data_IF_101504402647
#
_entry.id   IF_101504402647
#
_cell.length_a   1.000
_cell.length_b   1.000
_cell.length_c   1.000
_cell.angle_alpha   90.00
_cell.angle_beta   90.00
_cell.angle_gamma   90.00
#
_symmetry.space_group_name_H-M   'P 1'
#
loop_
_entity.id
_entity.type
_entity.pdbx_description
1 polymer ?
#
# COMPACT_ATOMS: atom_id res chain seq x y z
N UNK A 1 49.65 11.47 24.04
CA UNK A 1 48.85 11.36 23.72
C UNK A 1 48.09 11.30 22.28
N UNK A 2 47.80 10.24 21.67
CA UNK A 2 47.55 9.84 20.04
C UNK A 2 46.35 8.90 19.99
N UNK A 3 46.02 7.92 20.99
CA UNK A 3 44.99 6.77 21.01
C UNK A 3 43.69 7.36 20.82
N UNK A 4 43.63 9.32 21.13
CA UNK A 4 42.06 9.80 20.97
C UNK A 4 41.89 10.35 19.91
N UNK A 5 42.70 10.53 18.62
CA UNK A 5 42.51 11.17 17.50
C UNK A 5 42.00 10.27 16.43
N UNK A 6 42.24 8.82 17.02
CA UNK A 6 42.01 7.74 15.41
C UNK A 6 40.46 7.38 16.05
N UNK A 7 40.23 7.01 17.33
CA UNK A 7 38.79 6.91 18.00
C UNK A 7 37.84 8.16 17.20
N UNK A 8 38.08 9.49 17.45
CA UNK A 8 37.13 10.24 16.65
C UNK A 8 36.86 10.15 15.39
N UNK A 9 38.17 9.82 14.73
CA UNK A 9 38.30 9.37 13.10
C UNK A 9 37.39 8.57 12.58
N UNK A 10 37.58 7.23 13.59
CA UNK A 10 37.00 6.33 13.11
C UNK A 10 35.13 6.28 13.55
N UNK A 11 34.80 7.36 14.35
CA UNK A 11 33.39 7.40 15.31
C UNK A 11 32.82 8.45 13.67
N UNK A 12 33.63 9.34 12.90
CA UNK A 12 33.31 10.06 11.87
C UNK A 12 32.64 9.71 10.56
N UNK A 13 33.86 8.74 10.61
CA UNK A 13 33.36 7.57 9.58
C UNK A 13 32.33 6.45 9.74
N UNK A 14 32.42 5.95 10.32
CA UNK A 14 30.70 5.12 11.00
C UNK A 14 29.51 6.29 10.87
N UNK A 15 29.60 7.70 11.76
CA UNK A 15 28.82 8.25 11.57
C UNK A 15 28.38 8.95 9.78
N UNK A 16 29.81 9.15 8.94
CA UNK A 16 29.28 9.45 7.57
C UNK A 16 28.91 8.44 6.93
N UNK A 17 28.53 7.12 7.08
CA UNK A 17 28.22 5.85 6.64
C UNK A 17 26.95 5.72 7.12
N UNK A 18 26.73 5.89 8.07
CA UNK A 18 24.96 5.93 8.83
C UNK A 18 24.45 6.84 8.09
N UNK A 19 24.79 8.02 7.99
CA UNK A 19 23.81 9.39 7.06
C UNK A 19 23.59 8.75 5.66
N UNK A 20 24.59 8.13 4.72
CA UNK A 20 24.62 7.75 3.18
C UNK A 20 23.93 6.68 3.26
N UNK A 21 23.85 6.00 4.26
CA UNK A 21 22.99 4.30 4.54
C UNK A 21 21.40 5.07 4.35
N UNK A 22 21.13 6.03 5.54
CA UNK A 22 20.03 6.73 5.75
C UNK A 22 19.56 7.39 4.49
N UNK A 23 20.33 8.21 3.61
CA UNK A 23 19.91 9.15 2.43
C UNK A 23 19.82 8.10 1.69
N UNK A 24 20.40 6.73 1.22
CA UNK A 24 20.16 6.46 0.35
C UNK A 24 18.90 5.31 0.25
N UNK A 25 18.49 4.73 1.41
CA UNK A 25 16.96 4.12 1.76
C UNK A 25 15.82 5.26 1.64
N UNK A 26 16.27 6.45 2.02
CA UNK A 26 15.10 7.37 1.58
C UNK A 26 15.43 7.35 0.51
N UNK A 27 16.01 7.88 -0.43
CA UNK A 27 16.06 8.11 -1.69
C UNK A 27 15.45 6.76 -2.97
N UNK A 28 16.02 5.91 -2.23
CA UNK A 28 15.37 4.30 -2.95
C UNK A 28 13.38 4.06 -2.33
N UNK A 29 13.16 4.30 -1.49
CA UNK A 29 11.91 4.14 -1.05
C UNK A 29 10.87 4.39 -1.84
N UNK A 30 10.17 4.90 -2.61
CA UNK A 30 9.60 5.33 -3.48
C UNK A 30 9.55 4.32 -4.83
N UNK A 31 10.81 4.18 -4.83
CA UNK A 31 11.07 3.41 -6.00
C UNK A 31 10.57 1.78 -5.73
N UNK A 32 10.84 1.86 -4.77
CA UNK A 32 10.42 0.23 -4.01
C UNK A 32 8.70 -0.14 -3.57
N UNK A 33 8.32 1.54 -3.17
CA UNK A 33 6.73 1.41 -3.54
C UNK A 33 6.27 1.31 -4.36
N UNK A 34 6.58 1.95 -5.69
CA UNK A 34 6.12 2.03 -7.03
C UNK A 34 6.37 0.24 -7.45
N UNK A 35 7.23 -0.43 -7.93
CA UNK A 35 7.68 -2.02 -7.96
C UNK A 35 6.56 -2.66 -6.69
N UNK A 36 6.48 -2.64 -5.73
CA UNK A 36 5.48 -3.66 -4.86
C UNK A 36 3.68 -3.39 -5.44
N UNK A 37 3.62 -1.62 -5.54
CA UNK A 37 2.15 -1.21 -6.29
C UNK A 37 1.93 -1.94 -7.60
N UNK A 38 3.18 -1.85 -8.50
CA UNK A 38 2.97 -2.48 -9.80
C UNK A 38 2.89 -4.17 -9.71
N UNK A 39 3.48 -5.09 -9.04
CA UNK A 39 3.37 -6.14 -8.48
C UNK A 39 2.00 -6.66 -8.58
N UNK A 40 1.28 -5.54 -8.02
CA UNK A 40 -0.41 -6.46 -7.80
C UNK A 40 -0.74 -6.64 -9.30
N UNK A 41 -0.79 -5.00 -9.76
CA UNK A 41 -1.31 -5.02 -11.56
C UNK A 41 -0.61 -6.38 -12.28
N UNK A 42 0.17 -6.41 -12.06
CA UNK A 42 1.05 -7.89 -13.05
C UNK A 42 0.64 -9.22 -12.30
N UNK A 43 0.92 -9.24 -10.71
CA UNK A 43 0.27 -10.55 -10.47
C UNK A 43 -1.21 -10.28 -10.99
N UNK A 44 -1.96 -9.81 -10.92
CA UNK A 44 -3.68 -9.85 -11.13
C UNK A 44 -3.66 -10.37 -12.41
N UNK A 45 -3.12 -9.29 -13.42
CA UNK A 45 -3.27 -9.71 -14.98
C UNK A 45 -2.57 -11.40 -15.36
N UNK A 46 -1.54 -11.63 -14.52
CA UNK A 46 -1.37 -12.87 -14.58
C UNK A 46 -1.96 -14.21 -14.34
N UNK A 47 -2.98 -13.67 -13.30
CA UNK A 47 -3.51 -14.48 -12.24
C UNK A 47 -5.27 -14.87 -13.40
N UNK A 48 -5.49 -13.59 -14.24
CA UNK A 48 -6.58 -13.29 -15.42
C UNK A 48 -6.24 -14.26 -16.44
N UNK A 49 -4.32 -14.07 -16.86
CA UNK A 49 -4.65 -14.98 -18.28
C UNK A 49 -4.19 -16.56 -18.11
N UNK A 50 -3.93 -17.00 -16.57
CA UNK A 50 -3.67 -18.22 -16.35
C UNK A 50 -4.78 -18.84 -15.68
N UNK A 51 -6.02 -18.22 -15.21
CA UNK A 51 -7.18 -18.80 -14.34
C UNK A 51 -7.21 -19.28 -13.56
N UNK A 52 -5.69 -19.04 -12.95
CA UNK A 52 -5.56 -18.94 -11.48
C UNK A 52 -5.95 -17.94 -10.36
N UNK A 53 -6.86 -18.65 -9.65
CA UNK A 53 -7.33 -17.24 -8.62
C UNK A 53 -6.66 -16.17 -8.14
N UNK A 54 -6.90 -14.86 -8.37
CA UNK A 54 -6.02 -13.73 -7.74
C UNK A 54 -5.92 -14.09 -6.00
N UNK A 55 -4.85 -13.86 -5.73
CA UNK A 55 -4.44 -14.03 -4.57
C UNK A 55 -4.99 -12.55 -3.85
N UNK A 56 -5.22 -11.58 -4.49
CA UNK A 56 -5.93 -10.62 -3.84
C UNK A 56 -7.21 -10.38 -4.10
N UNK A 57 -7.87 -11.48 -4.30
CA UNK A 57 -9.61 -11.66 -4.49
C UNK A 57 -10.40 -11.18 -3.31
N UNK A 58 -9.72 -10.48 -2.51
CA UNK A 58 -10.53 -9.97 -1.19
C UNK A 58 -11.29 -8.84 -0.96
N UNK A 59 -11.17 -8.05 -2.46
CA UNK A 59 -11.80 -6.44 -1.99
C UNK A 59 -12.98 -6.72 -3.20
N UNK A 60 -14.20 -6.87 -2.54
CA UNK A 60 -15.40 -6.27 -3.31
C UNK A 60 -15.18 -6.00 -4.90
N UNK A 61 -15.25 -7.12 -5.45
CA UNK A 61 -14.57 -7.27 -6.92
C UNK A 61 -15.82 -7.20 -7.00
N UNK A 62 -17.33 -6.70 -7.26
CA UNK A 62 -18.47 -5.66 -7.63
C UNK A 62 -17.97 -4.22 -8.39
N UNK A 63 -17.25 -3.95 -7.60
CA UNK A 63 -16.45 -2.39 -8.93
C UNK A 63 -15.43 -3.04 -9.78
N UNK A 64 -14.84 -3.74 -10.04
CA UNK A 64 -13.58 -4.13 -10.72
C UNK A 64 -14.28 -5.38 -11.62
N UNK A 65 -15.14 -5.58 -11.91
CA UNK A 65 -16.02 -6.71 -12.71
C UNK A 65 -16.14 -6.60 -14.31
N UNK A 66 -15.30 -5.76 -14.55
CA UNK A 66 -14.69 -5.58 -16.00
C UNK A 66 -13.71 -5.32 -16.74
N UNK A 67 -12.42 -6.18 -15.94
CA UNK A 67 -11.05 -6.36 -16.73
C UNK A 67 -11.59 -7.23 -18.14
N UNK A 68 -11.10 -6.99 -19.05
CA UNK A 68 -11.85 -7.46 -20.20
C UNK A 68 -11.91 -8.86 -19.95
N UNK A 69 -12.37 -10.16 -20.24
CA UNK A 69 -12.35 -11.50 -20.25
C UNK A 69 -11.25 -12.17 -21.38
N UNK A 70 -10.46 -12.70 -21.13
CA UNK A 70 -9.61 -13.04 -22.24
C UNK A 70 -8.26 -12.48 -22.45
N UNK A 71 -7.48 -11.53 -21.24
CA UNK A 71 -6.26 -11.48 -22.08
C UNK A 71 -5.37 -12.32 -22.15
N UNK A 72 -4.48 -11.80 -22.99
CA UNK A 72 -3.53 -12.94 -23.45
C UNK A 72 -2.19 -12.72 -22.82
N UNK A 73 -1.70 -11.56 -23.28
CA UNK A 73 -0.38 -10.61 -22.53
C UNK A 73 -0.89 -9.47 -22.11
N UNK A 74 0.55 -8.81 -21.29
CA UNK A 74 0.32 -7.63 -21.07
C UNK A 74 1.68 -7.32 -21.31
N UNK A 75 2.18 -5.72 -21.01
CA UNK A 75 3.39 -5.55 -21.13
C UNK A 75 3.31 -3.75 -20.38
N UNK A 76 4.09 -3.46 -18.94
CA UNK A 76 4.41 -2.14 -18.88
C UNK A 76 4.69 -1.31 -19.55
N UNK A 77 3.80 0.34 -19.91
CA UNK A 77 4.51 1.43 -20.70
C UNK A 77 5.36 2.09 -19.70
N UNK A 78 4.05 2.79 -18.56
CA UNK A 78 4.59 3.96 -17.72
C UNK A 78 3.66 4.23 -16.76
N UNK A 79 4.69 4.68 -15.64
CA UNK A 79 3.92 5.30 -14.67
C UNK A 79 3.54 6.91 -14.99
N UNK A 80 2.33 6.90 -15.05
CA UNK A 80 1.68 8.37 -15.33
C UNK A 80 1.72 9.43 -14.17
N UNK A 81 1.30 8.30 -13.10
CA UNK A 81 1.13 9.22 -11.45
C UNK A 81 2.12 8.60 -10.33
N UNK A 82 2.75 8.86 -9.33
CA UNK A 82 2.94 9.12 -8.33
C UNK A 82 2.66 9.93 -7.50
N UNK A 83 1.93 9.75 -6.62
CA UNK A 83 1.31 11.08 -5.63
C UNK A 83 1.32 10.45 -4.11
N UNK A 84 2.26 11.11 -3.31
CA UNK A 84 2.39 10.85 -2.00
C UNK A 84 0.99 11.55 -1.25
N UNK A 85 0.46 10.53 -0.85
CA UNK A 85 -0.91 10.89 0.01
C UNK A 85 -0.40 10.69 1.81
N UNK A 86 -1.16 11.95 2.17
CA UNK A 86 -1.38 11.38 3.74
C UNK A 86 -2.40 10.63 4.23
N UNK A 87 -1.87 9.59 5.51
CA UNK A 87 -2.44 8.74 6.07
C UNK A 87 -3.94 8.98 6.57
N UNK A 88 -5.04 8.17 6.30
CA UNK A 88 -6.40 8.65 6.71
C UNK A 88 -6.34 8.65 8.28
N UNK A 89 -6.57 9.60 9.04
CA UNK A 89 -7.24 9.17 10.23
C UNK A 89 -7.89 7.81 11.06
N UNK A 90 -7.34 6.83 11.95
CA UNK A 90 -8.15 5.86 11.72
C UNK A 90 -8.66 6.78 13.10
N UNK A 91 -10.03 5.79 12.83
CA UNK A 91 -11.38 5.75 14.04
C UNK A 91 -11.56 4.24 14.70
N UNK A 92 -11.06 4.56 15.87
CA UNK A 92 -11.58 3.37 16.71
C UNK A 92 -12.71 3.56 16.98
N UNK A 93 -13.95 2.66 16.99
CA UNK A 93 -14.85 2.93 17.19
C UNK A 93 -15.72 2.03 18.18
N UNK A 94 -16.94 1.94 18.38
CA UNK A 94 -17.42 0.48 19.30
C UNK A 94 -17.41 -0.92 18.29
N UNK A 95 -17.67 -0.46 16.85
CA UNK A 95 -17.64 -2.18 16.12
C UNK A 95 -16.33 -2.74 16.04
N UNK A 96 -15.74 -1.57 16.24
CA UNK A 96 -13.90 -2.48 16.05
C UNK A 96 -13.97 -2.80 17.57
N UNK A 97 -14.01 -2.33 18.38
CA UNK A 97 -14.29 -2.92 20.05
C UNK A 97 -14.85 -4.33 19.65
N UNK A 98 -16.06 -4.41 19.68
CA UNK A 98 -17.08 -5.71 19.61
C UNK A 98 -16.82 -6.39 19.12
N UNK A 99 -15.78 -6.42 17.58
CA UNK A 99 -15.69 -7.25 16.64
C UNK A 99 -13.96 -7.77 16.82
N UNK A 100 -13.32 -7.14 17.06
CA UNK A 100 -11.56 -7.69 17.54
C UNK A 100 -11.08 -7.42 19.13
N UNK A 101 -11.74 -6.29 19.95
CA UNK A 101 -10.88 -6.68 21.30
C UNK A 101 -11.86 -6.73 22.32
N UNK A 102 -13.34 -7.49 22.47
CA UNK A 102 -14.34 -7.53 23.35
C UNK A 102 -13.39 -8.95 24.65
N UNK A 103 -12.96 -10.00 23.54
CA UNK A 103 -11.88 -10.67 24.78
C UNK A 103 -10.95 -9.77 25.58
N UNK A 104 -10.65 -9.02 25.03
CA UNK A 104 -9.33 -8.37 25.75
C UNK A 104 -9.58 -7.15 26.70
N UNK A 105 -10.68 -6.60 26.87
CA UNK A 105 -11.06 -5.33 27.19
C UNK A 105 -11.84 -6.01 27.82
N UNK A 106 -12.90 -5.52 29.23
CA UNK A 106 -13.50 -6.08 29.71
C UNK A 106 -14.95 -4.59 29.24
N UNK A 107 -14.57 -3.59 28.59
CA UNK A 107 -15.57 -2.84 28.57
C UNK A 107 -15.14 -1.97 27.54
N UNK A 108 -16.13 -1.59 26.75
CA UNK A 108 -15.50 -0.33 25.56
C UNK A 108 -15.10 0.99 26.09
N UNK A 109 -15.11 1.45 27.52
CA UNK A 109 -14.22 2.84 27.99
C UNK A 109 -12.88 2.51 28.69
N UNK A 110 -12.94 0.75 29.43
CA UNK A 110 -11.68 0.24 29.67
C UNK A 110 -10.45 -0.17 28.03
N UNK A 111 -11.16 -0.31 26.92
CA UNK A 111 -10.32 -0.30 25.46
C UNK A 111 -10.52 1.15 25.23
N UNK A 112 -11.17 2.31 25.24
CA UNK A 112 -10.70 3.65 24.89
C UNK A 112 -9.82 4.07 25.40
N UNK A 113 -9.18 3.64 26.88
CA UNK A 113 -8.63 4.30 27.80
C UNK A 113 -7.18 3.41 27.43
N UNK A 114 -7.45 2.07 27.33
CA UNK A 114 -6.07 1.55 26.87
C UNK A 114 -5.66 1.91 25.69
N UNK A 115 -6.43 2.54 24.71
CA UNK A 115 -5.82 2.76 22.89
C UNK A 115 -5.64 4.47 23.24
N UNK A 116 -5.86 5.33 24.47
CA UNK A 116 -5.46 6.41 24.73
C UNK A 116 -4.04 6.59 25.27
N UNK A 117 -3.49 5.40 25.77
CA UNK A 117 -2.32 5.43 26.38
C UNK A 117 -1.03 4.91 25.83
N UNK A 118 -1.97 3.85 24.50
CA UNK A 118 -1.18 3.32 23.45
C UNK A 118 -0.71 4.73 22.28
N UNK A 119 -1.93 5.26 21.99
CA UNK A 119 -1.53 6.35 20.56
C UNK A 119 -1.11 7.82 21.23
N UNK A 120 -0.92 7.65 22.90
CA UNK A 120 -0.69 8.91 23.41
C UNK A 120 -0.95 10.29 22.89
N UNK A 121 -0.82 11.26 22.74
CA UNK A 121 -0.98 12.50 22.43
C UNK A 121 -1.16 12.66 20.46
N UNK A 122 -1.74 11.59 19.98
CA UNK A 122 -2.37 11.09 18.52
C UNK A 122 -3.20 11.30 18.53
N UNK A 123 -4.32 10.42 19.94
CA UNK A 123 -5.62 9.95 20.01
C UNK A 123 -6.61 11.05 20.91
N UNK A 124 -7.50 11.26 19.66
CA UNK A 124 -8.55 12.48 20.27
C UNK A 124 -9.88 11.92 20.32
N UNK A 125 -10.46 12.43 21.68
CA UNK A 125 -11.49 11.42 21.93
C UNK A 125 -13.09 12.44 21.20
N UNK A 126 -13.12 11.80 20.32
CA UNK A 126 -15.00 12.13 19.83
C UNK A 126 -16.39 11.74 19.74
N UNK A 127 -17.20 11.90 19.46
CA UNK A 127 -18.75 11.81 19.97
C UNK A 127 -18.81 10.03 19.67
N UNK A 128 -18.16 9.82 18.36
CA UNK A 128 -17.71 8.51 17.64
C UNK A 128 -16.78 7.50 18.69
N UNK A 129 -16.37 7.91 18.51
CA UNK A 129 -15.07 7.09 19.83
C UNK A 129 -13.73 8.09 19.85
N UNK A 130 -12.64 7.10 19.47
CA UNK A 130 -11.21 7.56 19.49
C UNK A 130 -10.97 8.15 18.07
N UNK A 131 -10.56 9.14 17.65
CA UNK A 131 -9.69 9.13 16.47
C UNK A 131 -8.11 9.62 16.52
N UNK A 132 -7.55 8.70 15.79
CA UNK A 132 -5.77 8.67 15.54
C UNK A 132 -5.49 8.92 14.75
N UNK A 133 -4.92 10.46 14.65
CA UNK A 133 -3.95 11.01 13.75
C UNK A 133 -2.70 10.32 13.23
N UNK A 134 -2.94 9.32 12.12
CA UNK A 134 -1.31 8.99 11.49
C UNK A 134 -1.23 9.66 11.16
N UNK A 135 0.88 9.95 11.10
CA UNK A 135 1.60 10.80 10.48
C UNK A 135 2.12 10.13 9.62
N UNK A 136 2.17 8.97 9.38
CA UNK A 136 2.59 8.01 7.85
C UNK A 136 2.22 8.99 6.44
N UNK A 137 2.84 8.50 5.27
CA UNK A 137 2.59 8.88 4.08
C UNK A 137 2.57 7.54 3.44
N UNK A 138 1.73 7.01 2.29
CA UNK A 138 1.59 6.40 1.40
C UNK A 138 1.59 7.19 0.01
N UNK A 139 2.02 5.71 -1.12
CA UNK A 139 2.10 6.24 -3.08
C UNK A 139 0.72 6.04 -3.12
N UNK A 140 -0.25 6.94 -4.19
CA UNK A 140 -0.93 6.17 -4.77
C UNK A 140 -0.42 6.34 -6.49
N UNK A 141 -0.52 5.23 -6.95
CA UNK A 141 0.25 5.05 -8.31
C UNK A 141 -0.94 4.87 -9.60
N UNK A 142 -0.72 5.60 -10.65
CA UNK A 142 -1.74 5.71 -11.57
C UNK A 142 -0.54 4.30 -13.05
N UNK A 143 -0.45 3.64 -13.39
CA UNK A 143 0.07 2.54 -14.50
C UNK A 143 -0.44 2.38 -15.37
N UNK A 144 0.00 2.52 -16.78
CA UNK A 144 -0.18 2.57 -18.00
C UNK A 144 0.34 1.04 -18.60
N UNK A 145 -0.66 0.09 -19.06
CA UNK A 145 -0.34 -1.06 -19.73
C UNK A 145 -0.37 -0.95 -20.91
N UNK A 146 -0.02 -1.76 -22.02
CA UNK A 146 -0.53 -1.91 -23.08
C UNK A 146 -1.19 -3.45 -22.97
N UNK A 147 -2.12 -3.95 -22.99
CA UNK A 147 -2.81 -5.12 -22.79
C UNK A 147 -3.50 -6.09 -24.06
N UNK A 148 -2.92 -7.09 -24.24
CA UNK A 148 -3.48 -7.92 -25.31
C UNK A 148 -4.80 -8.72 -24.80
N UNK A 149 -5.54 -8.62 -25.62
CA UNK A 149 -6.85 -9.33 -25.42
C UNK A 149 -7.43 -10.81 -26.42
N UNK A 150 -8.44 -11.22 -26.30
CA UNK A 150 -9.05 -11.55 -27.41
C UNK A 150 -10.43 -11.52 -27.45
N UNK A 151 -10.97 -11.24 -28.59
CA UNK A 151 -12.41 -11.27 -28.80
C UNK A 151 -13.04 -12.78 -28.43
N UNK A 152 -14.59 -12.21 -28.71
CA UNK A 152 -15.47 -13.94 -28.23
C UNK A 152 -15.13 -14.76 -29.88
N UNK A 153 -14.78 -14.41 -30.86
CA UNK A 153 -14.16 -15.14 -32.13
C UNK A 153 -12.42 -15.25 -32.30
N UNK A 154 -11.75 -15.44 -30.97
CA UNK A 154 -10.11 -15.63 -30.90
C UNK A 154 -9.29 -14.60 -31.44
N UNK A 155 -9.70 -13.44 -31.59
CA UNK A 155 -9.15 -12.51 -32.55
C UNK A 155 -8.19 -11.62 -31.35
N UNK A 156 -7.32 -11.10 -31.74
CA UNK A 156 -6.29 -10.24 -30.71
C UNK A 156 -6.78 -9.35 -30.90
N UNK A 157 -6.80 -7.77 -29.91
CA UNK A 157 -7.11 -7.02 -29.56
C UNK A 157 -5.70 -6.90 -28.47
N UNK A 158 -5.50 -5.27 -29.33
CA UNK A 158 -4.64 -4.74 -28.30
C UNK A 158 -5.42 -3.01 -27.04
N UNK A 159 -5.19 -3.01 -26.46
CA UNK A 159 -5.72 -1.92 -25.60
C UNK A 159 -4.87 -1.61 -24.54
N UNK A 160 -4.96 -0.54 -24.50
CA UNK A 160 -4.36 0.20 -23.33
C UNK A 160 -5.00 0.59 -22.09
N UNK A 161 -4.56 0.10 -21.01
CA UNK A 161 -5.33 0.69 -19.63
C UNK A 161 -4.51 1.42 -18.84
N UNK A 162 -5.06 1.87 -17.99
CA UNK A 162 -4.42 2.60 -16.62
C UNK A 162 -5.04 2.01 -15.43
N UNK A 163 -4.01 1.80 -14.93
CA UNK A 163 -4.94 0.76 -13.45
C UNK A 163 -4.49 1.92 -12.18
N UNK A 164 -5.52 2.28 -11.41
CA UNK A 164 -5.18 2.97 -9.68
C UNK A 164 -4.86 2.08 -9.35
N UNK A 165 -3.79 2.14 -8.64
CA UNK A 165 -3.22 1.50 -7.26
C UNK A 165 -3.02 2.24 -6.08
N UNK A 166 -3.31 1.93 -5.10
CA UNK A 166 -3.82 2.69 -3.94
C UNK A 166 -3.12 1.52 -2.27
N UNK A 167 -2.66 2.21 -1.48
CA UNK A 167 -2.41 1.75 -0.19
C UNK A 167 -3.37 0.47 -0.07
N UNK A 168 -3.12 -0.57 0.17
CA UNK A 168 -4.15 -1.46 0.97
C UNK A 168 -4.54 -1.37 2.47
N UNK A 169 -5.51 -1.59 3.30
CA UNK A 169 -5.85 -1.37 4.33
C UNK A 169 -6.10 -2.68 4.91
N UNK A 170 -6.48 -3.71 4.22
CA UNK A 170 -6.81 -5.09 4.58
C UNK A 170 -5.06 -5.86 4.74
N UNK A 171 -5.40 -6.53 5.89
CA UNK A 171 -4.72 -7.68 6.66
C UNK A 171 -3.48 -8.17 5.21
N UNK A 172 -1.80 -8.55 5.61
CA UNK A 172 -1.51 -8.92 4.12
C UNK A 172 -1.20 -8.67 2.49
N UNK A 173 -1.84 -7.68 2.80
CA UNK A 173 -1.46 -6.95 1.08
C UNK A 173 -1.02 -5.47 1.59
N UNK A 174 -0.26 -4.81 0.57
CA UNK A 174 0.32 -3.25 1.15
C UNK A 174 -0.73 -2.55 -0.15
N UNK A 175 -0.64 -3.21 -1.26
CA UNK A 175 -1.40 -2.61 -2.43
C UNK A 175 -2.60 -3.17 -2.49
N UNK A 176 -3.30 -2.32 -3.27
CA UNK A 176 -4.74 -2.93 -3.96
C UNK A 176 -5.02 -2.43 -5.46
N UNK A 177 -5.56 -3.10 -5.98
CA UNK A 177 -6.13 -2.03 -7.38
C UNK A 177 -7.74 -1.27 -7.23
N UNK A 178 -7.34 0.26 -6.86
CA UNK A 178 -9.08 0.91 -6.77
C UNK A 178 -9.45 0.72 -7.70
N UNK A 179 -8.91 0.94 -9.17
CA UNK A 179 -9.79 1.36 -10.24
C UNK A 179 -9.07 1.01 -11.95
N UNK A 180 -9.53 0.68 -12.94
CA UNK A 180 -9.27 0.83 -14.21
C UNK A 180 -9.31 1.88 -15.41
N UNK A 181 -9.28 1.82 -15.65
CA UNK A 181 -10.01 2.52 -17.29
C UNK A 181 -9.03 2.12 -18.67
N UNK A 182 -9.96 1.73 -19.69
CA UNK A 182 -9.57 1.97 -21.19
C UNK A 182 -8.73 3.43 -21.37
N UNK A 183 -7.37 3.63 -22.17
CA UNK A 183 -7.14 4.86 -22.56
C UNK A 183 -7.10 4.76 -24.10
#
# INVERSE_FOLDING_TARGET
MVAGKDKKKLALLILSIIIVVFAAGMFLYPELQERKARNVVEKHLQAVITGKGNPYETVDVLKVRKIPEGVLDFIYLDTLKRERIKDKSMVIDRNMYENSFRTVYKSYDEFIDGMKIVYGSKAEQTEDGLVVKRNGHHYEFEFLYDVTLTDRSGQKLYKKYVFEVRPSHLPGSDYIISGFQER
#
